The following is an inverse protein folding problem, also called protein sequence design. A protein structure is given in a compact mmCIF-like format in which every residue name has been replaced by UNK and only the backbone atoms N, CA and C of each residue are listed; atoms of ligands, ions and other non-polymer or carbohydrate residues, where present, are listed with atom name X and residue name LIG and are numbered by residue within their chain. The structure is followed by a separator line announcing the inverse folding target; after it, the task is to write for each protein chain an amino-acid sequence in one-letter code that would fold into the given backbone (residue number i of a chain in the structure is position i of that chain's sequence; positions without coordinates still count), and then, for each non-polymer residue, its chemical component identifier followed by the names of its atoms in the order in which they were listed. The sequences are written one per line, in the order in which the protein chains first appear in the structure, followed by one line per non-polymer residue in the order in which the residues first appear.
data_IF_940050157348
#
_entry.id   IF_940050157348
#
_cell.length_a   1.000
_cell.length_b   1.000
_cell.length_c   1.000
_cell.angle_alpha   90.00
_cell.angle_beta   90.00
_cell.angle_gamma   90.00
#
_symmetry.space_group_name_H-M   'P 1'
#
loop_
_entity.id
_entity.type
_entity.pdbx_description
1 polymer ?
#
# COMPACT_ATOMS: atom_id res chain seq x y z
N UNK A 1 1.86 -21.16 2.97
CA UNK A 1 0.38 -20.27 2.59
C UNK A 1 0.96 -19.58 1.11
N UNK A 2 -0.35 -19.92 0.59
CA UNK A 2 -0.73 -19.29 -0.77
C UNK A 2 -1.84 -17.49 -0.54
N UNK A 3 -0.51 -16.97 -0.83
CA UNK A 3 -0.99 -15.21 -1.19
C UNK A 3 -2.00 -15.01 -2.29
N UNK A 4 -3.30 -14.37 -1.81
CA UNK A 4 -4.02 -14.38 -2.67
C UNK A 4 -4.43 -13.28 -3.37
N UNK A 5 -3.88 -12.29 -2.70
CA UNK A 5 -4.31 -10.30 -2.42
C UNK A 5 -3.63 -9.67 -3.70
N UNK A 6 -2.31 -10.56 -4.15
CA UNK A 6 -1.83 -9.82 -5.75
C UNK A 6 -1.54 -10.78 -6.22
N UNK A 7 -1.50 -10.41 -7.53
CA UNK A 7 -2.04 -11.20 -8.83
C UNK A 7 -0.81 -12.32 -9.37
N UNK A 8 -0.16 -12.06 -8.88
CA UNK A 8 1.14 -13.16 -8.62
C UNK A 8 1.14 -14.11 -7.59
N UNK A 9 -0.30 -14.38 -6.31
CA UNK A 9 -0.79 -15.60 -5.90
C UNK A 9 0.58 -16.64 -5.59
N UNK A 10 1.53 -15.93 -4.53
CA UNK A 10 2.70 -16.55 -4.63
C UNK A 10 2.48 -17.24 -3.26
N UNK A 11 3.17 -18.70 -3.16
CA UNK A 11 3.48 -19.41 -1.89
C UNK A 11 4.07 -19.22 -0.89
N UNK A 12 4.41 -18.42 0.34
CA UNK A 12 5.13 -18.37 0.95
C UNK A 12 5.20 -19.63 2.17
N UNK A 13 6.50 -19.74 2.34
CA UNK A 13 6.96 -20.34 3.72
C UNK A 13 7.27 -19.63 4.75
N UNK A 14 7.02 -20.06 5.85
CA UNK A 14 6.98 -19.28 7.25
C UNK A 14 8.09 -18.54 6.85
N UNK A 15 8.13 -16.85 7.22
CA UNK A 15 9.00 -16.37 7.03
C UNK A 15 9.74 -15.66 5.85
N UNK A 16 8.75 -16.06 4.99
CA UNK A 16 9.26 -16.34 3.20
C UNK A 16 8.64 -14.69 3.00
N UNK A 17 9.15 -13.63 2.36
CA UNK A 17 8.90 -12.60 1.71
C UNK A 17 8.00 -12.76 0.43
N UNK A 18 6.84 -12.21 -0.02
CA UNK A 18 6.58 -12.40 -1.29
C UNK A 18 6.74 -12.04 -2.42
N UNK A 19 6.81 -11.83 -3.19
CA UNK A 19 7.51 -11.44 -4.88
C UNK A 19 6.88 -9.66 -4.90
N UNK A 20 5.89 -9.22 -4.08
CA UNK A 20 5.91 -7.72 -3.92
C UNK A 20 6.68 -7.29 -2.61
N UNK A 21 7.40 -7.88 -2.13
CA UNK A 21 8.18 -7.47 -0.86
C UNK A 21 7.30 -6.66 0.08
N UNK A 22 6.26 -6.75 0.31
CA UNK A 22 4.81 -5.80 0.67
C UNK A 22 4.37 -6.88 1.51
N UNK A 23 4.43 -8.08 1.82
CA UNK A 23 4.20 -8.87 2.16
C UNK A 23 4.95 -10.02 2.85
N UNK A 24 4.63 -10.83 4.04
CA UNK A 24 5.16 -11.62 4.31
C UNK A 24 4.40 -12.69 5.35
N UNK A 25 4.86 -14.66 5.43
CA UNK A 25 4.63 -15.43 6.14
C UNK A 25 4.83 -15.59 7.29
N UNK A 26 4.35 -14.77 8.53
CA UNK A 26 5.01 -14.92 10.05
C UNK A 26 3.78 -15.85 10.40
N UNK A 27 4.62 -16.62 10.99
CA UNK A 27 3.98 -17.32 11.67
C UNK A 27 2.33 -18.44 11.50
N UNK A 28 2.64 -18.72 9.96
CA UNK A 28 1.41 -19.18 9.20
C UNK A 28 0.36 -18.32 8.95
N UNK A 29 0.58 -16.62 9.18
CA UNK A 29 0.01 -15.42 8.20
C UNK A 29 0.17 -14.52 7.73
N UNK A 30 -0.35 -14.44 6.49
CA UNK A 30 0.14 -13.71 5.27
C UNK A 30 -0.01 -12.38 5.94
N UNK A 31 0.79 -11.63 6.61
CA UNK A 31 0.87 -9.95 7.14
C UNK A 31 1.47 -8.93 6.28
N UNK A 32 1.07 -7.64 6.26
CA UNK A 32 1.72 -6.35 5.45
C UNK A 32 2.93 -6.10 5.82
N UNK A 33 4.21 -6.18 5.36
CA UNK A 33 5.26 -5.50 6.24
C UNK A 33 4.88 -3.83 6.19
N UNK A 34 4.17 -3.28 5.37
CA UNK A 34 4.31 -2.01 5.42
C UNK A 34 3.17 -1.31 6.43
N UNK A 35 2.05 -2.34 6.59
CA UNK A 35 1.09 -1.95 7.86
C UNK A 35 1.69 -0.83 8.86
N UNK A 36 1.50 0.12 9.22
CA UNK A 36 1.33 1.15 10.10
C UNK A 36 2.42 2.09 9.15
N UNK A 37 3.11 2.08 7.95
CA UNK A 37 4.14 2.65 7.55
C UNK A 37 4.20 3.67 6.61
N UNK A 38 4.04 5.33 6.63
CA UNK A 38 3.45 5.97 5.57
C UNK A 38 5.05 6.10 5.42
N UNK A 39 4.93 5.48 3.86
CA UNK A 39 6.45 6.52 2.92
C UNK A 39 6.64 7.32 2.62
N UNK A 40 5.15 8.25 2.50
CA UNK A 40 5.10 9.63 1.52
C UNK A 40 4.02 10.06 2.46
N UNK A 41 3.86 11.76 2.73
CA UNK A 41 3.21 12.14 3.11
C UNK A 41 3.07 13.82 2.00
N UNK A 42 2.12 14.04 1.39
CA UNK A 42 2.09 15.41 0.63
C UNK A 42 0.23 16.10 0.34
N UNK A 43 1.05 17.34 0.62
CA UNK A 43 -0.05 18.35 0.50
C UNK A 43 0.52 19.07 -0.72
N UNK A 44 -1.15 18.91 -1.21
CA UNK A 44 -0.71 19.49 -2.84
C UNK A 44 -2.53 20.09 -2.80
N UNK A 45 -1.93 21.60 -4.07
CA UNK A 45 -3.56 22.07 -4.50
C UNK A 45 -4.56 20.87 -5.08
N UNK A 46 -5.65 21.12 -5.13
CA UNK A 46 -6.50 19.55 -5.60
C UNK A 46 -6.40 19.06 -6.63
N UNK A 47 -6.09 21.04 -7.70
CA UNK A 47 -6.09 20.91 -8.81
C UNK A 47 -4.74 20.61 -9.50
N UNK A 48 -3.74 19.76 -9.03
CA UNK A 48 -2.72 18.77 -9.06
C UNK A 48 -3.41 17.26 -9.47
N UNK A 49 -4.21 16.95 -9.08
CA UNK A 49 -4.23 15.34 -9.21
C UNK A 49 -5.75 15.51 -9.93
N UNK A 50 -5.98 14.16 -10.52
CA UNK A 50 -6.31 13.91 -11.37
C UNK A 50 -8.55 14.22 -10.79
N UNK A 51 -8.45 14.93 -9.55
CA UNK A 51 -9.63 15.33 -9.16
C UNK A 51 -9.94 17.01 -8.85
N UNK A 52 -9.62 17.80 -9.99
CA UNK A 52 -9.45 19.19 -10.38
C UNK A 52 -11.08 19.88 -9.82
N UNK A 53 -12.08 19.28 -10.16
CA UNK A 53 -13.71 19.75 -9.68
C UNK A 53 -14.23 19.27 -8.20
N UNK A 54 -13.72 18.46 -7.39
CA UNK A 54 -13.73 18.66 -6.18
C UNK A 54 -13.22 19.23 -4.97
N UNK A 55 -13.90 20.09 -4.58
CA UNK A 55 -13.23 21.34 -3.89
C UNK A 55 -12.16 22.26 -4.12
N UNK A 56 -12.48 22.96 -5.50
CA UNK A 56 -11.60 23.97 -6.10
C UNK A 56 -10.85 24.89 -5.33
N UNK A 57 -9.77 24.84 -4.98
CA UNK A 57 -8.61 25.75 -4.63
C UNK A 57 -8.78 25.78 -3.25
N UNK A 58 -9.27 24.30 -2.67
CA UNK A 58 -8.75 23.64 -1.12
C UNK A 58 -7.34 22.71 -1.21
N UNK A 59 -6.81 22.16 -0.22
CA UNK A 59 -5.31 21.61 -0.29
C UNK A 59 -6.30 20.02 0.22
N UNK A 60 -5.22 19.18 -0.79
CA UNK A 60 -5.62 17.84 -0.23
C UNK A 60 -4.79 17.07 0.34
N UNK A 61 -4.67 16.76 1.12
CA UNK A 61 -3.83 15.76 2.03
C UNK A 61 -3.32 14.24 1.29
N UNK A 62 -1.99 13.61 0.67
CA UNK A 62 -1.94 12.66 0.34
C UNK A 62 -1.41 11.83 1.22
N UNK A 63 -1.55 10.16 1.08
CA UNK A 63 -0.44 9.81 2.05
C UNK A 63 -0.47 8.20 0.92
N UNK A 64 0.83 7.95 0.95
CA UNK A 64 1.33 7.26 0.07
C UNK A 64 1.87 6.33 0.88
N UNK A 65 1.76 4.91 1.15
CA UNK A 65 2.20 3.61 1.83
C UNK A 65 2.75 2.01 1.04
#
# INVERSE_FOLDING_TARGET
MKCRICPHHCELSIGQTGRCRARRNIDGNIVPLNYGRVTSIALDPIEKKPLMRFYPGEFILSVGG
#
